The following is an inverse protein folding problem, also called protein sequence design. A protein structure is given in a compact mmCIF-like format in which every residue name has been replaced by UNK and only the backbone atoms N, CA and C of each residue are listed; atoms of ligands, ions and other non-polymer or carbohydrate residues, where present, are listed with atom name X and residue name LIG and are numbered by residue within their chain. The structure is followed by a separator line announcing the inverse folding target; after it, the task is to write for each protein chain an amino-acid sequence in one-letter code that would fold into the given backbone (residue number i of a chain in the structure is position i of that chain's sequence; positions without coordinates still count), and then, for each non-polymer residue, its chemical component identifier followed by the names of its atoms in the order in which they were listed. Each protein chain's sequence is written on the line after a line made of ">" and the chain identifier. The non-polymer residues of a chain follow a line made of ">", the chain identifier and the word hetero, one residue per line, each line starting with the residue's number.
data_IF_606515087835
#
_entry.id   IF_606515087835
#
_cell.length_a   1.000
_cell.length_b   1.000
_cell.length_c   1.000
_cell.angle_alpha   90.00
_cell.angle_beta   90.00
_cell.angle_gamma   90.00
#
_symmetry.space_group_name_H-M   'P 1'
#
loop_
_entity.id
_entity.type
_entity.pdbx_description
1 polymer ?
#
# COMPACT_ATOMS: atom_id res chain seq x y z
N UNK A 1 2.62 31.89 -3.36
CA UNK A 1 2.24 31.10 -4.14
C UNK A 1 2.52 29.96 -3.74
N UNK A 2 1.61 28.81 -3.20
CA UNK A 2 1.88 27.66 -2.74
C UNK A 2 2.13 26.57 -2.91
N UNK A 3 3.29 26.27 -3.08
CA UNK A 3 3.93 25.54 -4.48
C UNK A 3 3.41 23.94 -3.52
N UNK A 4 2.78 23.21 -4.26
CA UNK A 4 2.31 21.97 -3.48
C UNK A 4 3.65 20.95 -3.77
N UNK A 5 4.57 21.30 -4.31
CA UNK A 5 5.61 20.47 -4.52
C UNK A 5 7.30 21.18 -4.16
N UNK A 6 7.61 21.40 -3.13
CA UNK A 6 8.78 22.43 -2.47
C UNK A 6 10.28 21.73 -2.52
N UNK A 7 9.72 20.74 -3.22
CA UNK A 7 12.26 19.92 -3.28
C UNK A 7 11.41 19.02 -4.73
N UNK A 8 12.63 18.65 -5.47
CA UNK A 8 12.92 17.39 -6.31
C UNK A 8 12.26 15.93 -5.93
N UNK A 9 12.57 16.07 -4.32
CA UNK A 9 12.68 14.85 -3.41
C UNK A 9 10.85 15.17 -2.88
N UNK A 10 10.22 15.77 -2.67
CA UNK A 10 9.15 16.06 -2.30
C UNK A 10 7.54 15.84 -3.94
N UNK A 11 8.55 16.32 -5.09
CA UNK A 11 7.86 15.75 -6.51
C UNK A 11 7.88 14.44 -7.02
N UNK A 12 8.95 13.32 -6.68
CA UNK A 12 8.88 11.78 -6.88
C UNK A 12 8.10 11.55 -5.54
N UNK A 13 8.03 12.05 -4.43
CA UNK A 13 7.02 11.87 -3.68
C UNK A 13 5.63 11.59 -3.72
N UNK A 14 5.08 13.06 -4.66
CA UNK A 14 4.09 12.95 -5.14
C UNK A 14 3.56 12.32 -5.98
N UNK A 15 4.44 11.92 -6.65
CA UNK A 15 4.29 11.27 -8.63
C UNK A 15 4.22 10.00 -8.05
N UNK A 16 5.23 9.29 -6.87
CA UNK A 16 5.39 7.80 -6.93
C UNK A 16 3.78 7.90 -6.31
N UNK A 17 3.51 8.47 -5.06
CA UNK A 17 2.50 8.27 -4.34
C UNK A 17 1.37 7.75 -5.28
N UNK A 18 1.17 9.01 -5.97
CA UNK A 18 -0.06 9.04 -6.92
C UNK A 18 -0.27 7.48 -8.28
N UNK A 19 1.30 7.24 -8.54
CA UNK A 19 1.45 6.10 -9.71
C UNK A 19 1.14 4.53 -8.64
N UNK A 20 1.80 4.51 -7.14
CA UNK A 20 1.20 3.48 -6.27
C UNK A 20 -0.65 3.55 -5.71
N UNK A 21 -1.08 4.62 -5.99
CA UNK A 21 -2.55 4.49 -5.59
C UNK A 21 -3.23 3.90 -6.83
N UNK A 22 -3.37 4.13 -7.98
CA UNK A 22 -3.75 3.81 -9.60
C UNK A 22 -3.20 2.35 -9.43
N UNK A 23 -1.68 1.89 -8.88
CA UNK A 23 -1.27 0.56 -9.54
C UNK A 23 -2.16 -0.46 -8.02
N UNK A 24 -2.08 0.27 -7.04
CA UNK A 24 -2.27 -0.68 -6.04
C UNK A 24 -4.04 -0.71 -6.01
N UNK A 25 -4.93 -0.05 -6.19
CA UNK A 25 -6.41 -0.21 -6.66
C UNK A 25 -6.80 -1.26 -8.03
N UNK A 26 -5.47 -1.44 -8.98
CA UNK A 26 -5.69 -2.29 -10.13
C UNK A 26 -5.64 -3.40 -9.56
N UNK A 27 -4.06 -3.90 -8.88
CA UNK A 27 -3.80 -5.26 -8.09
C UNK A 27 -5.14 -5.67 -7.33
N UNK A 28 -5.55 -4.83 -6.30
CA UNK A 28 -6.69 -5.45 -5.70
C UNK A 28 -7.78 -5.80 -6.65
N UNK A 29 -8.41 -5.16 -7.72
CA UNK A 29 -9.50 -5.80 -8.19
C UNK A 29 -9.50 -6.44 -9.00
N UNK A 30 -8.65 -6.77 -9.82
CA UNK A 30 -7.71 -7.62 -10.98
C UNK A 30 -7.88 -9.11 -10.20
N UNK A 31 -8.16 -9.97 -11.67
CA UNK A 31 -8.12 -11.44 -11.31
C UNK A 31 -6.56 -11.66 -10.62
N UNK A 32 -6.71 -12.43 -9.51
CA UNK A 32 -5.14 -12.76 -8.94
C UNK A 32 -4.36 -14.05 -9.47
N UNK A 33 -2.68 -13.74 -9.74
CA UNK A 33 -2.05 -14.94 -10.14
C UNK A 33 -2.40 -14.70 -11.72
N UNK A 34 -2.90 -13.82 -12.28
CA UNK A 34 -2.40 -13.75 -13.76
C UNK A 34 -1.25 -13.21 -14.01
N UNK A 35 -0.75 -13.09 -15.45
CA UNK A 35 0.66 -12.31 -15.83
C UNK A 35 0.43 -10.94 -15.15
N UNK A 36 -0.98 -10.19 -16.05
CA UNK A 36 -1.16 -8.78 -15.65
C UNK A 36 -0.95 -8.68 -13.80
N UNK A 37 -1.86 -9.29 -13.27
CA UNK A 37 -1.63 -9.07 -12.02
C UNK A 37 -0.37 -9.40 -11.75
N UNK A 38 0.74 -10.02 -11.87
CA UNK A 38 1.63 -10.09 -11.54
C UNK A 38 2.91 -9.12 -12.08
N UNK A 39 2.71 -8.46 -13.04
CA UNK A 39 3.52 -7.60 -14.05
C UNK A 39 2.80 -6.12 -12.66
N UNK A 40 1.78 -5.53 -12.71
CA UNK A 40 1.24 -4.26 -11.67
C UNK A 40 1.57 -4.81 -10.68
N UNK A 41 2.01 -5.96 -10.17
CA UNK A 41 2.61 -6.13 -8.51
C UNK A 41 3.48 -5.66 -8.50
N UNK A 42 4.61 -5.97 -9.08
CA UNK A 42 5.85 -5.41 -9.42
C UNK A 42 6.15 -3.97 -9.31
N UNK A 43 5.40 -3.79 -10.67
CA UNK A 43 5.08 -1.81 -10.52
C UNK A 43 4.62 -1.27 -9.35
N UNK A 44 3.70 -1.50 -8.80
CA UNK A 44 3.28 -1.04 -7.66
C UNK A 44 4.45 -1.54 -6.60
N UNK A 45 4.90 -2.45 -6.32
CA UNK A 45 6.23 -2.27 -5.26
C UNK A 45 6.68 -1.67 -5.70
N UNK A 46 7.55 -1.04 -6.97
CA UNK A 46 8.54 -0.60 -7.24
C UNK A 46 8.23 0.92 -6.83
N UNK A 47 7.01 1.45 -7.33
CA UNK A 47 6.46 2.46 -6.85
C UNK A 47 6.31 3.12 -5.23
N UNK A 48 5.87 1.87 -4.62
CA UNK A 48 6.06 2.18 -3.10
C UNK A 48 7.20 2.61 -2.69
N UNK A 49 8.35 1.53 -2.94
CA UNK A 49 9.29 1.22 -2.48
C UNK A 49 9.99 3.44 -2.30
N UNK A 50 9.90 3.72 -3.95
CA UNK A 50 10.26 4.97 -4.37
C UNK A 50 9.52 6.06 -3.46
N UNK A 51 8.16 5.65 -3.24
CA UNK A 51 7.48 6.60 -2.28
C UNK A 51 8.08 6.21 -0.96
N UNK A 52 8.21 5.07 0.01
CA UNK A 52 8.24 5.39 1.23
C UNK A 52 9.83 5.74 1.58
N UNK A 53 10.84 5.65 0.72
CA UNK A 53 12.14 5.83 0.62
C UNK A 53 12.21 7.53 0.70
N UNK A 54 11.12 8.18 -0.02
CA UNK A 54 11.66 9.76 -0.27
C UNK A 54 10.68 10.29 0.66
N UNK A 55 9.77 9.53 1.32
CA UNK A 55 8.75 9.59 2.71
C UNK A 55 10.12 10.02 3.85
N UNK A 56 10.93 9.19 3.93
CA UNK A 56 11.73 8.71 5.05
C UNK A 56 13.06 10.07 4.67
N UNK A 57 12.86 10.89 3.57
CA UNK A 57 13.87 12.40 3.15
C UNK A 57 12.99 13.26 4.00
N UNK A 58 11.77 13.58 3.96
CA UNK A 58 11.10 14.49 4.18
C UNK A 58 10.56 15.09 5.58
N UNK A 59 11.43 16.06 6.29
CA UNK A 59 11.42 16.55 7.33
C UNK A 59 10.36 17.64 7.41
N UNK A 60 9.81 18.54 6.68
CA UNK A 60 9.30 19.76 6.53
C UNK A 60 8.39 19.97 7.61
N UNK A 61 7.27 18.64 7.86
CA UNK A 61 6.52 19.30 9.15
C UNK A 61 6.81 19.03 10.57
N UNK A 62 7.49 18.41 10.94
CA UNK A 62 8.29 18.52 12.34
C UNK A 62 9.50 18.63 12.76
N UNK A 63 10.48 18.87 11.26
CA UNK A 63 11.34 19.41 11.29
C UNK A 63 12.21 18.07 12.00
N UNK A 64 12.28 17.10 12.14
CA UNK A 64 12.65 15.79 12.85
C UNK A 64 12.05 14.37 12.49
N UNK A 65 12.37 13.33 13.12
CA UNK A 65 11.21 12.24 11.93
C UNK A 65 10.41 12.14 13.05
N UNK A 66 9.10 11.52 12.49
CA UNK A 66 7.90 12.18 13.46
C UNK A 66 6.78 10.94 12.56
N UNK A 67 4.98 10.97 12.79
CA UNK A 67 4.51 10.27 12.66
C UNK A 67 4.48 9.68 11.47
N UNK A 68 4.48 10.62 10.45
CA UNK A 68 4.79 10.21 8.85
C UNK A 68 5.81 8.93 8.43
N UNK A 69 7.22 9.65 9.39
CA UNK A 69 8.20 8.30 8.79
C UNK A 69 7.84 7.15 9.66
N UNK A 70 7.08 6.58 10.41
CA UNK A 70 6.63 6.08 11.45
C UNK A 70 5.60 5.06 10.40
N UNK A 71 4.99 5.94 9.79
CA UNK A 71 3.55 5.67 9.24
C UNK A 71 4.59 4.84 7.55
N UNK A 72 5.64 5.29 6.81
CA UNK A 72 6.54 4.71 6.17
C UNK A 72 7.34 3.50 6.28
N UNK A 73 7.64 3.50 7.42
CA UNK A 73 8.49 2.03 8.14
C UNK A 73 7.72 1.14 8.26
N UNK A 74 6.25 1.35 8.57
CA UNK A 74 5.42 0.48 8.66
C UNK A 74 4.50 0.02 7.21
N UNK A 75 4.51 1.13 6.50
CA UNK A 75 4.40 1.05 5.30
C UNK A 75 5.41 -0.02 4.18
N UNK A 76 6.84 0.29 4.62
CA UNK A 76 7.18 -0.32 3.98
C UNK A 76 7.60 -2.33 4.44
N UNK A 77 7.57 -2.03 6.00
CA UNK A 77 7.52 -3.68 6.52
C UNK A 77 6.13 -4.08 6.16
N UNK A 78 4.71 -3.83 5.67
CA UNK A 78 3.74 -4.61 5.45
C UNK A 78 3.77 -4.81 3.33
N UNK A 79 4.63 -3.22 2.98
CA UNK A 79 4.90 -3.93 1.64
C UNK A 79 6.27 -5.53 1.82
N UNK A 80 7.24 -5.34 2.61
CA UNK A 80 8.02 -6.87 2.16
C UNK A 80 7.27 -7.74 2.57
N UNK A 81 6.58 -7.64 3.43
CA UNK A 81 5.26 -9.00 4.45
C UNK A 81 4.66 -9.49 3.28
N UNK A 82 4.73 -8.74 1.86
CA UNK A 82 3.86 -9.02 1.19
C UNK A 82 4.91 -9.62 -0.27
N UNK A 83 5.47 -8.70 -0.77
CA UNK A 83 6.65 -9.10 -1.59
C UNK A 83 7.62 -10.52 -1.03
N UNK A 84 7.81 -10.20 -0.14
CA UNK A 84 8.87 -11.27 0.13
C UNK A 84 8.22 -12.68 -0.05
N UNK A 85 7.49 -13.61 0.51
CA UNK A 85 6.96 -15.02 0.72
C UNK A 85 6.79 -14.95 -0.43
N UNK A 86 5.99 -14.02 -1.65
CA UNK A 86 5.52 -14.55 -2.75
C UNK A 86 6.97 -14.71 -3.59
N UNK A 87 8.36 -14.33 -3.39
CA UNK A 87 9.29 -14.51 -4.38
C UNK A 87 10.26 -15.53 -4.02
N UNK A 88 9.99 -15.74 -2.71
CA UNK A 88 11.00 -16.62 -1.91
C UNK A 88 9.71 -17.97 -2.09
N UNK A 89 8.54 -18.29 -2.15
CA UNK A 89 7.52 -19.12 -1.76
C UNK A 89 8.31 -19.40 -0.69
N UNK A 90 7.82 -18.96 0.47
CA UNK A 90 8.25 -19.36 2.03
C UNK A 90 7.49 -18.41 2.61
N UNK A 91 7.19 -19.25 4.09
CA UNK A 91 7.14 -20.78 4.35
C UNK A 91 6.01 -20.94 3.66
N UNK A 92 6.48 -22.73 3.85
CA UNK A 92 5.65 -23.50 2.72
C UNK A 92 3.95 -23.40 3.05
N UNK A 93 3.05 -23.41 2.19
CA UNK A 93 1.72 -23.66 2.27
C UNK A 93 0.76 -22.19 2.75
N UNK A 94 2.17 -21.48 3.50
CA UNK A 94 1.53 -20.04 4.10
C UNK A 94 1.81 -18.67 3.64
N UNK A 95 2.78 -18.60 2.41
CA UNK A 95 3.66 -17.77 1.40
C UNK A 95 2.31 -16.54 1.06
N UNK A 96 0.96 -17.43 0.67
CA UNK A 96 0.25 -16.54 -0.44
C UNK A 96 -0.42 -16.33 0.62
N UNK A 97 -0.98 -16.34 2.07
CA UNK A 97 -1.53 -15.68 2.90
C UNK A 97 -0.61 -14.63 3.17
N UNK A 98 0.10 -14.57 3.51
CA UNK A 98 1.10 -13.59 3.82
C UNK A 98 1.73 -12.11 2.68
N UNK A 99 1.37 -13.07 1.35
CA UNK A 99 1.38 -11.98 -0.15
C UNK A 99 0.09 -11.42 0.22
N UNK A 100 -0.84 -11.82 -0.25
CA UNK A 100 -2.42 -11.58 0.39
C UNK A 100 -2.32 -10.56 1.50
N UNK A 101 -2.16 -10.87 2.51
CA UNK A 101 -2.00 -9.68 3.70
C UNK A 101 -1.28 -8.62 3.55
N UNK A 102 -0.42 -8.64 3.46
CA UNK A 102 1.13 -7.68 3.47
C UNK A 102 0.32 -6.85 2.00
N UNK A 103 0.18 -7.58 0.91
CA UNK A 103 -0.49 -6.09 -0.07
C UNK A 103 -1.25 -5.65 -0.22
N UNK A 104 -2.39 -6.19 0.86
CA UNK A 104 -3.33 -5.83 1.08
C UNK A 104 -3.11 -4.41 2.04
N UNK A 105 -2.76 -4.57 3.29
CA UNK A 105 -2.35 -3.76 4.16
C UNK A 105 -1.61 -3.05 3.63
N UNK A 106 -0.29 -3.37 2.98
CA UNK A 106 0.25 -2.53 2.38
C UNK A 106 -0.38 -0.96 1.30
N UNK A 107 -1.87 -1.53 0.82
CA UNK A 107 -2.39 -0.10 -0.33
C UNK A 107 -2.96 -0.07 1.05
N UNK A 108 -3.85 -0.52 2.21
CA UNK A 108 -4.89 0.04 2.87
C UNK A 108 -4.13 1.24 3.67
N UNK A 109 -2.98 1.03 3.76
CA UNK A 109 -1.88 1.85 4.55
C UNK A 109 -1.39 3.33 3.27
N UNK A 110 -1.23 2.69 2.23
CA UNK A 110 -1.47 4.07 1.40
C UNK A 110 -2.06 4.91 0.86
N UNK A 111 -3.32 4.20 1.28
CA UNK A 111 -4.84 5.47 1.40
C UNK A 111 -5.25 5.76 2.51
N UNK A 112 -4.60 5.38 3.22
CA UNK A 112 -4.65 6.00 4.95
C UNK A 112 -4.21 6.86 5.40
N UNK A 113 -2.63 6.67 4.58
CA UNK A 113 -1.58 8.42 4.77
C UNK A 113 -2.25 9.23 3.61
N UNK A 114 -2.93 8.44 2.72
CA UNK A 114 -3.19 9.78 1.71
C UNK A 114 -4.70 10.81 1.92
N UNK A 115 -5.20 10.07 3.02
CA UNK A 115 -6.22 10.90 2.86
C UNK A 115 -6.31 11.48 4.69
N UNK A 116 -5.37 10.80 5.21
CA UNK A 116 -4.23 11.67 6.59
C UNK A 116 -3.64 12.73 6.27
N UNK A 117 -2.90 13.05 4.98
CA UNK A 117 -1.94 13.91 4.40
C UNK A 117 -2.74 15.20 3.57
N UNK A 118 -4.13 15.23 3.27
CA UNK A 118 -5.39 15.92 2.62
C UNK A 118 -5.89 16.41 4.37
N UNK A 119 -6.13 15.46 4.90
CA UNK A 119 -6.95 16.32 6.18
C UNK A 119 -6.44 16.88 6.81
N UNK A 120 -4.80 16.55 7.19
CA UNK A 120 -3.73 17.59 7.82
C UNK A 120 -3.80 19.01 6.92
N UNK A 121 -4.18 19.55 5.74
CA UNK A 121 -4.27 20.69 5.03
C UNK A 121 -4.86 21.45 5.26
N UNK A 122 -6.13 20.94 5.71
CA UNK A 122 -7.64 21.30 6.24
C UNK A 122 -7.63 22.66 7.26
N UNK A 123 -7.14 23.72 6.93
CA UNK A 123 -7.12 24.75 7.83
C UNK A 123 -7.89 24.73 9.19
N UNK A 124 -7.07 24.56 10.67
CA UNK A 124 -7.38 24.81 11.63
C UNK A 124 -7.62 23.08 12.13
N UNK A 125 -7.24 22.41 11.32
CA UNK A 125 -7.34 20.58 11.79
C UNK A 125 -6.36 19.80 12.70
N UNK A 126 -7.08 19.72 14.07
CA UNK A 126 -6.10 19.40 14.98
C UNK A 126 -5.72 17.55 14.01
N UNK A 127 -4.17 18.03 13.78
CA UNK A 127 -3.07 17.30 13.62
C UNK A 127 -3.50 15.55 13.69
N UNK A 128 -3.23 15.04 15.41
CA UNK A 128 -3.79 14.02 15.61
C UNK A 128 -4.72 13.36 15.62
N UNK A 129 -5.84 14.31 15.49
CA UNK A 129 -7.25 13.91 15.77
C UNK A 129 -7.55 13.45 14.07
N UNK A 130 -7.31 14.43 13.40
CA UNK A 130 -7.80 14.16 11.99
C UNK A 130 -6.60 12.59 11.19
N UNK A 131 -5.45 12.95 11.41
CA UNK A 131 -4.45 11.70 11.25
C UNK A 131 -5.16 9.97 12.01
N UNK A 132 -5.41 10.18 12.75
CA UNK A 132 -5.95 9.07 14.27
C UNK A 132 -6.88 8.62 13.70
N UNK A 133 -8.30 9.42 13.14
CA UNK A 133 -9.38 9.59 12.82
C UNK A 133 -9.24 8.56 11.49
N UNK A 134 -8.62 9.01 10.71
CA UNK A 134 -8.76 8.80 9.01
C UNK A 134 -8.00 7.46 9.01
N UNK A 135 -6.78 6.81 9.78
CA UNK A 135 -6.57 6.02 9.32
C UNK A 135 -7.21 5.20 10.17
N UNK A 136 -7.68 5.07 11.71
CA UNK A 136 -8.79 4.50 12.13
C UNK A 136 -10.07 3.61 11.48
N UNK A 137 -10.71 4.66 11.15
CA UNK A 137 -11.93 4.63 9.95
C UNK A 137 -11.53 3.29 9.02
N UNK A 138 -10.32 3.95 8.22
CA UNK A 138 -9.96 2.91 7.07
C UNK A 138 -9.74 1.96 7.18
N UNK A 139 -8.89 1.51 8.46
CA UNK A 139 -8.15 0.17 8.83
C UNK A 139 -9.54 -0.63 9.23
N UNK A 140 -10.66 0.08 10.00
CA UNK A 140 -11.84 -0.97 10.58
C UNK A 140 -12.38 -1.19 9.69
N UNK A 141 -12.89 -0.39 8.09
CA UNK A 141 -13.77 -1.04 6.93
C UNK A 141 -12.85 -2.08 6.18
N UNK A 142 -11.42 -1.95 6.35
CA UNK A 142 -10.86 -2.54 5.85
C UNK A 142 -10.10 -3.43 6.34
N UNK A 143 -10.42 -4.31 7.59
CA UNK A 143 -10.15 -5.54 8.56
C UNK A 143 -11.47 -6.22 8.20
N UNK A 144 -12.72 -5.50 8.37
CA UNK A 144 -13.42 -5.96 7.72
C UNK A 144 -14.32 -6.13 6.68
N UNK A 145 -13.74 -5.52 5.48
CA UNK A 145 -13.38 -6.04 4.11
C UNK A 145 -12.58 -7.29 3.72
N UNK A 146 -11.28 -7.86 4.66
CA UNK A 146 -10.40 -8.10 4.09
C UNK A 146 -10.76 -9.52 4.99
N UNK A 147 -11.87 -9.69 5.79
CA UNK A 147 -12.33 -11.07 6.67
C UNK A 147 -13.56 -11.62 5.62
N UNK A 148 -14.21 -10.57 5.01
CA UNK A 148 -15.20 -11.42 4.34
C UNK A 148 -14.90 -11.89 2.66
N UNK A 149 -13.44 -11.36 2.43
CA UNK A 149 -13.01 -11.37 0.78
C UNK A 149 -11.73 -12.30 0.94
N UNK A 150 -10.76 -12.09 1.58
CA UNK A 150 -9.76 -13.12 2.39
C UNK A 150 -9.96 -14.54 1.47
N UNK A 151 -10.82 -15.44 2.38
CA UNK A 151 -11.30 -16.56 1.55
C UNK A 151 -11.65 -16.77 -0.03
N UNK A 152 -12.52 -15.93 -0.52
CA UNK A 152 -12.63 -16.07 -1.82
C UNK A 152 -11.55 -15.77 -2.60
N UNK A 153 -10.55 -14.72 -2.37
CA UNK A 153 -9.13 -14.39 -3.30
C UNK A 153 -8.38 -15.84 -2.93
N UNK A 154 -8.62 -16.26 -1.94
CA UNK A 154 -7.54 -17.73 -1.51
C UNK A 154 -7.88 -18.69 -2.57
N UNK A 155 -9.70 -18.91 -2.50
CA UNK A 155 -9.66 -20.10 -3.17
C UNK A 155 -10.02 -19.92 -4.76
N UNK A 156 -10.30 -18.56 -5.39
CA UNK A 156 -9.94 -18.16 -6.68
C UNK A 156 -8.78 -18.43 -7.44
N UNK A 157 -7.57 -18.49 -6.76
CA UNK A 157 -6.49 -18.98 -7.16
C UNK A 157 -6.51 -20.71 -7.50
N UNK A 158 -6.67 -21.83 -6.37
CA UNK A 158 -7.13 -22.84 -6.90
C UNK A 158 -8.06 -23.56 -7.55
N UNK A 159 -9.59 -23.13 -7.57
CA UNK A 159 -10.41 -23.42 -7.89
C UNK A 159 -10.56 -22.71 -9.47
N UNK A 160 -10.09 -21.68 -9.72
CA UNK A 160 -10.48 -20.64 -11.07
C UNK A 160 -9.17 -20.01 -11.39
N UNK A 161 -8.01 -21.37 -11.30
CA UNK A 161 -6.46 -21.27 -12.03
C UNK A 161 -6.12 -19.91 -13.03
N UNK A 162 -5.43 -19.04 -13.68
CA UNK A 162 -5.27 -18.18 -14.23
C UNK A 162 -4.90 -18.73 -15.80
N UNK A 163 -5.57 -18.71 -16.85
CA UNK A 163 -5.48 -19.49 -18.13
C UNK A 163 -4.12 -19.83 -18.71
N UNK A 164 -3.14 -18.94 -18.00
CA UNK A 164 -1.76 -19.44 -18.49
C UNK A 164 -1.22 -20.44 -17.22
N UNK A 165 -1.70 -20.86 -16.59
CA UNK A 165 -1.54 -21.87 -15.59
C UNK A 165 -2.08 -23.16 -15.88
N UNK A 166 -2.90 -23.30 -16.75
CA UNK A 166 -3.59 -24.20 -17.34
C UNK A 166 -3.36 -25.11 -18.19
N UNK A 167 -2.74 -24.24 -18.87
CA UNK A 167 -1.69 -24.82 -20.52
C UNK A 167 -0.13 -25.74 -19.98
N UNK A 168 -0.02 -25.89 -18.81
CA UNK A 168 1.37 -26.42 -18.86
C UNK A 168 0.81 -27.60 -17.67
#
# INVERSE_FOLDING_TARGET
>A
MHNLVSSPIGFIHLLSALVAIVLGTMVMTMRKGTRTHRRLGYSYVIAMLILNITALMIYRLFGRFGPFHVASVLSLLTLLMGIIPALIRKPKNTWLWYHMAGMYYSTIGLYSAFVSEVAVRIPGAPFFAVVTISTVVIFIIAVWWFQRQSKKWYLSIYLDPAPEKQKK
#
